data_IF_827193496343
#
_entry.id   IF_827193496343
#
_cell.length_a   1.000
_cell.length_b   1.000
_cell.length_c   1.000
_cell.angle_alpha   90.00
_cell.angle_beta   90.00
_cell.angle_gamma   90.00
#
_symmetry.space_group_name_H-M   'P 1'
#
loop_
_entity.id
_entity.type
_entity.pdbx_description
1 polymer ?
#
# COMPACT_ATOMS: atom_id res chain seq x y z
N UNK A 1 16.99 10.91 2.48
CA UNK A 1 16.18 11.75 4.00
C UNK A 1 16.45 10.45 4.50
N UNK A 2 16.06 10.69 5.96
CA UNK A 2 15.97 9.45 6.97
C UNK A 2 15.12 8.22 6.78
N UNK A 3 13.90 8.72 6.15
CA UNK A 3 12.56 7.86 5.78
C UNK A 3 12.87 7.06 4.09
N UNK A 4 13.89 8.11 3.12
CA UNK A 4 14.29 7.41 1.89
C UNK A 4 15.22 5.95 2.72
N UNK A 5 16.15 6.37 3.98
CA UNK A 5 16.93 4.95 4.12
C UNK A 5 16.35 3.74 4.57
N UNK A 6 15.08 4.39 6.15
CA UNK A 6 14.39 3.52 6.16
C UNK A 6 13.56 2.37 5.17
N UNK A 7 12.66 2.85 3.94
CA UNK A 7 12.33 2.34 2.41
C UNK A 7 13.35 1.47 2.16
N UNK A 8 14.36 1.84 1.74
CA UNK A 8 15.75 1.02 1.35
C UNK A 8 15.91 -0.40 2.33
N UNK A 9 15.87 0.00 3.41
CA UNK A 9 15.75 -0.63 4.65
C UNK A 9 14.74 -2.20 4.81
N UNK A 10 13.75 -1.84 4.39
CA UNK A 10 12.92 -2.08 4.70
C UNK A 10 12.49 -3.53 3.16
N UNK A 11 13.00 -2.64 2.00
CA UNK A 11 12.69 -3.35 0.46
C UNK A 11 14.28 -4.07 0.83
N UNK A 12 15.17 -4.05 0.99
CA UNK A 12 16.03 -5.33 1.01
C UNK A 12 16.25 -6.20 1.61
N UNK A 13 15.42 -6.02 3.02
CA UNK A 13 14.85 -7.24 3.44
C UNK A 13 13.99 -8.50 3.25
N UNK A 14 13.16 -7.28 2.40
CA UNK A 14 12.01 -8.11 1.52
C UNK A 14 12.82 -8.85 0.07
N UNK A 15 14.09 -8.70 -0.11
CA UNK A 15 15.28 -9.14 -0.83
C UNK A 15 14.64 -8.02 -2.32
N UNK A 16 14.26 -6.71 -2.07
CA UNK A 16 14.06 -6.02 -3.40
C UNK A 16 15.17 -5.20 -3.39
N UNK A 17 15.83 -5.42 -5.03
CA UNK A 17 16.96 -4.58 -5.03
C UNK A 17 16.46 -3.09 -5.31
N UNK A 18 17.62 -2.05 -4.22
CA UNK A 18 17.16 -0.67 -4.67
C UNK A 18 17.03 0.03 -5.67
N UNK A 19 17.42 -0.99 -7.17
CA UNK A 19 17.73 -0.64 -8.50
C UNK A 19 15.50 -0.49 -8.97
N UNK A 20 14.96 -1.53 -8.00
CA UNK A 20 13.71 -1.37 -8.36
C UNK A 20 12.70 -0.22 -7.40
N UNK A 21 13.14 0.74 -6.30
CA UNK A 21 13.07 1.23 -5.56
C UNK A 21 12.95 2.63 -6.40
N UNK A 22 11.77 2.97 -6.59
CA UNK A 22 11.51 4.12 -7.25
C UNK A 22 11.04 5.02 -6.62
N UNK A 23 11.19 6.44 -5.90
CA UNK A 23 10.96 7.67 -5.39
C UNK A 23 10.77 8.25 -6.51
N UNK A 24 9.18 8.66 -6.45
CA UNK A 24 8.55 9.24 -7.95
C UNK A 24 8.64 11.06 -7.83
N UNK A 25 8.84 11.20 -6.16
CA UNK A 25 8.71 12.66 -6.06
C UNK A 25 8.27 13.50 -6.66
N UNK A 26 7.02 13.29 -6.45
CA UNK A 26 5.83 14.03 -7.41
C UNK A 26 5.81 15.45 -6.70
N UNK A 27 5.55 16.19 -7.77
CA UNK A 27 5.56 17.98 -7.56
C UNK A 27 4.01 18.29 -6.39
N UNK A 28 3.04 17.60 -6.43
CA UNK A 28 2.16 17.94 -5.39
C UNK A 28 2.70 18.03 -4.23
N UNK A 29 3.83 16.86 -3.94
CA UNK A 29 4.44 16.84 -2.15
C UNK A 29 5.56 17.34 -2.32
N UNK A 30 6.39 18.17 -3.30
CA UNK A 30 7.21 18.58 -2.64
C UNK A 30 7.37 20.23 -2.92
N UNK A 31 6.20 20.61 -2.15
CA UNK A 31 6.45 22.19 -2.24
C UNK A 31 6.95 23.03 -1.26
N UNK A 32 7.99 22.09 -0.40
CA UNK A 32 8.87 22.95 0.93
C UNK A 32 7.70 23.50 1.75
N UNK A 33 6.29 23.50 1.81
CA UNK A 33 5.83 24.19 2.58
C UNK A 33 4.43 22.96 3.29
N UNK A 34 3.71 23.59 4.43
CA UNK A 34 2.80 22.68 5.24
C UNK A 34 1.47 22.16 4.36
N UNK A 35 1.51 23.42 2.89
CA UNK A 35 0.08 23.33 1.68
C UNK A 35 0.88 22.31 0.71
N UNK A 36 0.12 21.42 0.20
CA UNK A 36 0.33 20.26 -0.83
C UNK A 36 -0.18 21.07 -1.91
N UNK A 37 0.29 21.62 -3.33
CA UNK A 37 0.12 21.30 -4.57
C UNK A 37 -1.57 20.46 -4.65
N UNK A 38 -2.20 21.53 -5.66
CA UNK A 38 -3.40 20.80 -6.27
C UNK A 38 -2.53 19.41 -7.21
N UNK A 39 -3.16 18.04 -7.50
CA UNK A 39 -2.63 17.70 -8.39
C UNK A 39 -2.48 17.96 -9.79
N UNK A 40 -1.11 17.81 -10.45
CA UNK A 40 -1.03 18.26 -11.88
C UNK A 40 -0.40 17.36 -12.80
N UNK A 41 -1.10 17.75 -13.88
CA UNK A 41 -0.15 17.01 -15.11
C UNK A 41 0.95 16.51 -15.14
N UNK A 42 1.81 17.04 -14.49
CA UNK A 42 2.91 16.65 -14.46
C UNK A 42 3.18 15.10 -13.64
N UNK A 43 2.27 15.39 -12.28
CA UNK A 43 2.31 14.19 -11.26
C UNK A 43 1.76 12.89 -12.08
N UNK A 44 0.82 12.97 -13.04
CA UNK A 44 0.16 11.97 -13.94
C UNK A 44 1.49 11.43 -14.78
N UNK A 45 1.74 12.25 -15.22
CA UNK A 45 3.01 11.77 -16.35
C UNK A 45 3.91 11.08 -15.84
N UNK A 46 4.73 11.72 -14.59
CA UNK A 46 5.98 11.09 -14.05
C UNK A 46 5.15 9.52 -13.84
N UNK A 47 4.16 9.42 -13.39
CA UNK A 47 3.29 8.08 -13.10
C UNK A 47 3.54 7.21 -14.13
N UNK A 48 2.73 7.76 -15.42
CA UNK A 48 2.52 7.47 -16.44
C UNK A 48 3.95 6.58 -16.82
N UNK A 49 4.98 7.87 -16.76
CA UNK A 49 6.53 7.21 -17.41
C UNK A 49 6.77 5.81 -16.22
N UNK A 50 6.90 5.99 -15.26
CA UNK A 50 7.04 4.78 -14.38
C UNK A 50 6.13 3.49 -14.83
N UNK A 51 4.82 3.52 -14.97
CA UNK A 51 4.03 2.56 -15.19
C UNK A 51 4.42 1.97 -16.49
N UNK A 52 4.44 2.91 -17.80
CA UNK A 52 4.98 2.34 -18.85
C UNK A 52 6.41 1.60 -19.03
N UNK A 53 7.26 2.22 -18.27
CA UNK A 53 8.30 1.44 -17.97
C UNK A 53 8.87 -0.04 -17.66
N UNK A 54 7.82 -0.37 -16.50
CA UNK A 54 7.52 -1.69 -15.56
C UNK A 54 6.56 -2.42 -16.66
N UNK A 55 5.72 -2.04 -17.43
CA UNK A 55 4.47 -2.88 -18.08
C UNK A 55 3.72 -3.59 -16.87
N UNK A 56 3.73 -3.36 -15.54
CA UNK A 56 3.28 -4.26 -15.05
C UNK A 56 1.88 -5.13 -14.84
N UNK A 57 1.78 -6.04 -14.77
CA UNK A 57 0.72 -6.97 -14.64
C UNK A 57 -0.36 -6.75 -13.53
N UNK A 58 0.20 -6.37 -12.60
CA UNK A 58 -0.45 -6.21 -11.20
C UNK A 58 0.37 -5.02 -10.82
N UNK A 59 -0.92 -4.01 -10.13
CA UNK A 59 -0.48 -2.53 -9.26
C UNK A 59 -0.88 -2.80 -8.20
N UNK A 60 -0.50 -2.34 -6.78
CA UNK A 60 -0.74 -3.11 -5.33
C UNK A 60 -0.99 -1.24 -5.27
N UNK A 61 -1.98 -0.73 -4.46
CA UNK A 61 -1.97 0.78 -3.99
C UNK A 61 -3.27 0.94 -2.80
N UNK A 62 -2.55 1.56 -1.59
CA UNK A 62 -3.03 1.65 -0.43
C UNK A 62 -4.51 2.68 -1.08
N UNK A 63 -6.04 1.57 -0.97
CA UNK A 63 -7.31 2.35 -0.70
C UNK A 63 -7.74 2.56 0.19
N UNK A 64 -6.76 3.21 1.46
CA UNK A 64 -7.64 3.90 2.60
C UNK A 64 -7.83 5.01 2.30
N UNK A 65 -9.13 5.86 1.95
CA UNK A 65 -9.13 6.82 1.97
C UNK A 65 -9.29 7.36 3.48
N UNK A 66 -9.29 7.12 4.35
CA UNK A 66 -9.03 7.72 6.08
C UNK A 66 -7.85 8.13 5.82
N UNK A 67 -7.24 8.91 4.99
CA UNK A 67 -6.34 9.90 5.68
C UNK A 67 -6.22 11.06 5.90
N UNK A 68 -6.22 11.57 6.93
CA UNK A 68 -6.14 12.98 7.67
C UNK A 68 -5.86 14.15 6.89
N UNK A 69 -4.43 13.57 6.37
CA UNK A 69 -3.84 14.46 5.43
C UNK A 69 -4.32 14.63 3.90
N UNK A 70 -4.70 13.57 3.88
CA UNK A 70 -5.98 13.37 2.22
C UNK A 70 -4.69 13.27 1.36
N UNK A 71 -3.23 12.45 1.47
CA UNK A 71 -2.09 12.17 0.71
C UNK A 71 -2.19 10.62 -0.16
N UNK A 72 -2.92 10.08 1.01
CA UNK A 72 -3.02 8.96 0.14
C UNK A 72 -4.04 8.82 -0.75
N UNK A 73 -5.07 9.72 -0.64
CA UNK A 73 -6.19 10.35 -1.58
C UNK A 73 -5.45 10.61 -3.08
N UNK A 74 -4.66 11.76 -2.70
CA UNK A 74 -4.10 12.78 -3.95
C UNK A 74 -3.16 11.57 -4.84
N UNK A 75 -2.61 10.61 -4.25
CA UNK A 75 -1.32 10.03 -4.59
C UNK A 75 -2.36 8.58 -5.64
N UNK A 76 -3.83 8.15 -5.10
CA UNK A 76 -4.49 7.16 -5.78
C UNK A 76 -5.23 8.00 -6.78
N UNK A 77 -5.78 9.12 -6.58
CA UNK A 77 -5.54 10.07 -7.52
C UNK A 77 -5.46 10.14 -8.84
N UNK A 78 -3.82 9.97 -8.48
CA UNK A 78 -2.54 10.28 -9.66
C UNK A 78 -2.82 8.99 -10.23
N UNK A 79 -2.56 7.74 -9.60
CA UNK A 79 -2.81 6.72 -10.35
C UNK A 79 -4.11 6.22 -11.05
N UNK A 80 -5.20 6.59 -10.55
CA UNK A 80 -6.04 6.06 -11.26
C UNK A 80 -6.29 7.51 -12.59
N UNK A 81 -6.27 8.30 -12.79
CA UNK A 81 -5.85 9.62 -13.83
C UNK A 81 -4.98 8.63 -14.77
N UNK A 82 -3.81 8.47 -14.30
CA UNK A 82 -2.55 7.57 -14.87
C UNK A 82 -3.23 6.64 -16.07
N UNK A 83 -4.27 5.60 -15.14
CA UNK A 83 -4.54 4.26 -14.92
C UNK A 83 -5.53 4.69 -16.84
N UNK A 84 -6.44 5.77 -16.40
CA UNK A 84 -7.31 6.16 -17.76
C UNK A 84 -6.75 6.50 -18.98
N UNK A 85 -5.32 7.70 -18.51
CA UNK A 85 -4.65 7.68 -20.03
C UNK A 85 -4.16 6.32 -20.36
N UNK A 86 -3.79 5.48 -19.77
CA UNK A 86 -3.10 4.04 -20.31
C UNK A 86 -3.66 2.89 -20.51
N UNK A 87 -4.83 3.53 -20.36
CA UNK A 87 -6.00 2.16 -20.42
C UNK A 87 -6.21 0.92 -21.93
N UNK A 88 -5.44 2.39 -22.89
CA UNK A 88 -5.33 1.45 -24.20
C UNK A 88 -3.72 0.73 -24.79
N UNK A 89 -3.32 1.35 -24.03
CA UNK A 89 -2.10 0.20 -23.44
C UNK A 89 -2.34 -1.33 -23.96
N UNK A 90 -1.69 -1.87 -25.05
CA UNK A 90 -1.62 -3.20 -25.02
C UNK A 90 -1.37 -3.94 -23.61
N UNK A 91 -0.34 -3.47 -23.11
CA UNK A 91 -0.40 -4.14 -21.84
C UNK A 91 -0.82 -4.03 -20.21
N UNK A 92 -1.52 -3.29 -20.74
CA UNK A 92 -2.98 -2.72 -19.59
C UNK A 92 -4.05 -3.89 -20.17
N UNK A 93 -4.23 -4.72 -20.90
CA UNK A 93 -5.50 -5.52 -20.72
C UNK A 93 -5.21 -6.39 -20.09
N UNK A 94 -3.79 -6.85 -19.66
CA UNK A 94 -3.87 -7.81 -18.28
C UNK A 94 -3.71 -7.51 -17.30
N UNK A 95 -3.64 -6.27 -16.86
CA UNK A 95 -2.75 -5.59 -15.70
C UNK A 95 -4.14 -4.69 -14.71
N UNK A 96 -4.09 -5.86 -13.39
CA UNK A 96 -4.52 -5.83 -12.44
C UNK A 96 -4.19 -4.59 -11.84
N UNK A 97 -5.23 -4.14 -10.84
CA UNK A 97 -4.80 -3.20 -10.02
C UNK A 97 -5.87 -3.51 -8.94
N UNK A 98 -4.70 -3.78 -7.63
CA UNK A 98 -5.48 -4.04 -5.75
C UNK A 98 -5.56 -3.22 -4.78
N UNK A 99 -6.66 -3.21 -4.18
CA UNK A 99 -6.48 -1.74 -3.07
C UNK A 99 -6.43 -2.82 -1.82
N UNK A 100 -5.54 -2.20 -0.75
CA UNK A 100 -5.59 -2.42 0.46
C UNK A 100 -6.18 -1.35 1.60
N UNK A 101 -5.99 -2.24 2.48
CA UNK A 101 -6.16 -1.39 3.46
C UNK A 101 -5.21 -0.76 4.72
N UNK A 102 -5.32 0.38 5.16
CA UNK A 102 -3.84 0.65 6.63
C UNK A 102 -4.18 -0.13 7.64
N UNK A 103 -3.37 -0.29 8.55
CA UNK A 103 -3.53 -0.52 9.56
C UNK A 103 -4.67 -1.02 10.63
N UNK A 104 -5.71 0.19 9.67
CA UNK A 104 -6.63 0.63 10.93
C UNK A 104 -8.29 0.48 10.78
N UNK A 105 -8.47 -0.31 9.59
CA UNK A 105 -9.70 -0.55 9.26
C UNK A 105 -9.01 -1.65 7.92
N UNK A 106 -10.07 -2.95 8.04
CA UNK A 106 -10.09 -4.06 7.06
C UNK A 106 -11.24 -3.41 6.18
N UNK A 107 -11.33 -4.46 4.72
CA UNK A 107 -11.94 -4.41 4.17
C UNK A 107 -13.19 -5.58 4.84
N UNK A 108 -14.62 -5.38 4.77
CA UNK A 108 -15.70 -6.08 4.96
C UNK A 108 -15.48 -7.74 4.23
N UNK A 109 -15.66 -8.83 4.57
CA UNK A 109 -15.75 -9.91 4.08
C UNK A 109 -16.39 -10.10 2.46
N UNK A 110 -17.34 -9.76 2.24
CA UNK A 110 -18.23 -9.87 1.47
C UNK A 110 -17.56 -8.91 0.38
N UNK A 111 -17.09 -7.64 0.40
CA UNK A 111 -16.34 -6.76 -0.50
C UNK A 111 -14.84 -7.71 -1.17
N UNK A 112 -14.28 -8.54 -0.10
CA UNK A 112 -12.98 -9.39 -0.41
C UNK A 112 -13.27 -9.30 -1.45
N UNK A 113 -12.01 -9.41 -2.82
CA UNK A 113 -12.23 -9.94 -4.40
C UNK A 113 -10.83 -10.91 -4.42
N UNK A 114 -9.84 -10.38 -3.36
CA UNK A 114 -8.61 -11.83 -3.69
C UNK A 114 -8.21 -11.42 -1.86
N UNK A 115 -7.71 -12.83 -1.42
CA UNK A 115 -7.28 -12.92 -0.43
C UNK A 115 -5.89 -13.87 -0.26
N UNK A 116 -4.69 -13.59 0.63
CA UNK A 116 -3.48 -13.97 0.24
C UNK A 116 -3.06 -14.81 1.49
N UNK A 117 -2.71 -15.66 1.76
CA UNK A 117 -2.63 -16.33 3.27
C UNK A 117 -1.08 -16.38 3.40
N UNK A 118 -1.11 -15.96 4.93
CA UNK A 118 0.34 -15.83 5.11
C UNK A 118 0.82 -17.07 6.43
N UNK A 119 1.63 -17.45 6.15
CA UNK A 119 2.43 -18.69 7.22
C UNK A 119 2.60 -17.66 8.08
N UNK A 120 3.08 -18.41 9.64
CA UNK A 120 3.93 -17.35 10.81
C UNK A 120 5.13 -17.21 9.97
N UNK A 121 6.39 -17.70 9.54
CA UNK A 121 7.58 -17.11 8.71
C UNK A 121 7.12 -15.60 8.04
N UNK A 122 5.98 -15.94 7.16
CA UNK A 122 5.60 -14.30 6.83
C UNK A 122 5.53 -13.59 7.44
N UNK A 123 4.73 -13.94 8.46
CA UNK A 123 3.85 -12.77 9.56
C UNK A 123 5.13 -12.14 10.13
N UNK A 124 5.95 -12.96 10.57
CA UNK A 124 7.45 -12.59 11.18
C UNK A 124 8.56 -11.90 10.47
N UNK A 125 8.41 -12.15 9.46
CA UNK A 125 9.03 -11.09 8.02
C UNK A 125 8.35 -9.87 8.10
N UNK A 126 7.06 -10.00 7.86
CA UNK A 126 6.08 -8.55 7.81
C UNK A 126 6.42 -7.64 8.59
N UNK A 127 6.44 -7.96 10.01
CA UNK A 127 6.89 -7.39 11.08
C UNK A 127 8.00 -6.79 11.27
N UNK A 128 9.44 -7.90 10.49
CA UNK A 128 10.88 -7.25 10.92
C UNK A 128 10.79 -5.93 9.77
N UNK A 129 9.76 -6.20 8.56
CA UNK A 129 10.18 -5.11 7.82
C UNK A 129 9.30 -3.64 7.87
N UNK A 130 8.35 -3.80 8.97
CA UNK A 130 7.68 -2.42 10.00
C UNK A 130 8.91 -1.91 10.47
N UNK A 131 9.43 -2.65 10.82
CA UNK A 131 10.27 -2.27 11.94
C UNK A 131 11.93 -1.21 11.65
N UNK A 132 12.19 -1.79 10.16
CA UNK A 132 12.86 -0.99 9.26
C UNK A 132 11.97 0.58 9.75
N UNK A 133 11.41 0.96 9.66
CA UNK A 133 10.33 2.71 9.45
C UNK A 133 10.47 3.12 11.23
N UNK A 134 11.58 3.10 11.72
CA UNK A 134 12.01 3.68 12.89
C UNK A 134 10.94 5.18 13.25
N UNK A 135 11.73 5.64 12.97
CA UNK A 135 11.21 7.16 12.58
C UNK A 135 9.56 6.82 12.47
N UNK A 136 8.94 6.23 11.83
CA UNK A 136 7.22 6.03 11.58
C UNK A 136 6.92 5.21 12.18
N UNK A 137 7.25 4.25 13.12
CA UNK A 137 6.16 3.10 13.96
C UNK A 137 6.12 3.51 15.45
N UNK A 138 6.89 4.21 16.09
CA UNK A 138 6.96 4.61 17.26
C UNK A 138 5.87 5.87 17.35
N UNK A 139 4.91 6.40 17.98
CA UNK A 139 4.35 7.04 17.56
C UNK A 139 3.76 7.89 16.46
N UNK A 140 2.96 7.04 15.89
CA UNK A 140 1.50 7.69 15.24
C UNK A 140 1.16 9.10 15.84
N UNK A 141 1.48 10.30 14.92
CA UNK A 141 0.98 11.80 15.26
C UNK A 141 -0.52 11.46 15.72
N UNK A 142 -1.31 10.35 15.36
CA UNK A 142 -2.94 10.49 15.72
C UNK A 142 -2.66 9.25 15.95
N UNK A 143 -2.73 8.86 17.41
CA UNK A 143 -3.11 8.29 18.37
C UNK A 143 -4.62 8.22 18.24
N UNK A 144 -5.71 7.81 18.27
CA UNK A 144 -6.84 7.45 18.69
C UNK A 144 -6.96 6.50 19.71
N UNK A 145 -7.83 6.15 20.03
CA UNK A 145 -7.66 5.54 21.77
C UNK A 145 -7.45 3.71 21.23
N UNK A 146 -6.81 4.23 20.01
CA UNK A 146 -6.12 2.39 19.91
C UNK A 146 -4.77 2.73 20.26
N UNK A 147 -4.04 2.54 21.42
CA UNK A 147 -2.32 2.27 22.46
C UNK A 147 -1.50 1.48 21.45
N UNK A 148 -1.80 0.60 20.87
CA UNK A 148 -1.18 -0.38 20.04
C UNK A 148 0.46 0.12 19.01
N UNK A 149 1.08 -0.42 19.16
CA UNK A 149 2.53 0.14 18.17
C UNK A 149 1.83 -0.60 16.76
N UNK A 150 2.24 0.51 16.02
CA UNK A 150 1.53 0.36 14.00
C UNK A 150 1.31 -1.60 13.91
N UNK A 151 2.82 -1.99 14.14
CA UNK A 151 3.39 -3.27 14.06
C UNK A 151 2.77 -4.49 14.57
N UNK A 152 1.59 -4.40 15.71
CA UNK A 152 0.93 -5.35 16.20
C UNK A 152 -0.43 -4.96 15.62
N UNK A 153 -0.53 -3.90 15.21
CA UNK A 153 -2.25 -3.15 14.58
C UNK A 153 -2.15 -4.51 13.01
N UNK A 154 -1.17 -4.23 12.48
CA UNK A 154 -0.66 -4.54 11.11
C UNK A 154 -0.85 -6.15 11.11
N UNK A 155 -0.40 -6.51 12.21
CA UNK A 155 -0.64 -8.20 12.50
C UNK A 155 -1.87 -8.66 12.75
N UNK A 156 -2.29 -8.20 13.79
CA UNK A 156 -3.38 -8.98 14.65
C UNK A 156 -4.62 -8.64 13.65
N UNK A 157 -4.82 -7.50 12.40
CA UNK A 157 -5.17 -7.22 11.82
C UNK A 157 -5.80 -7.94 10.97
N UNK A 158 -4.68 -8.91 9.69
CA UNK A 158 -4.38 -9.76 9.30
C UNK A 158 -4.63 -11.37 10.04
N UNK A 159 -3.93 -11.16 11.29
CA UNK A 159 -5.07 -12.88 11.94
C UNK A 159 -6.58 -12.67 11.99
N UNK A 160 -6.99 -11.51 12.49
CA UNK A 160 -8.47 -11.70 12.36
C UNK A 160 -8.74 -11.84 10.85
N UNK A 161 -8.73 -11.36 9.85
CA UNK A 161 -8.61 -11.98 8.62
C UNK A 161 -9.01 -13.33 8.17
N UNK A 162 -7.76 -13.94 8.69
CA UNK A 162 -7.33 -15.36 8.79
C UNK A 162 -8.83 -16.18 9.57
N UNK A 163 -8.99 -15.80 11.25
CA UNK A 163 -9.68 -16.06 11.88
C UNK A 163 -10.99 -16.25 11.16
N UNK A 164 -11.86 -14.87 10.45
CA UNK A 164 -12.87 -14.58 9.73
C UNK A 164 -13.11 -16.00 8.64
N UNK A 165 -11.96 -16.08 7.91
CA UNK A 165 -12.61 -17.10 6.79
C UNK A 165 -12.33 -18.56 7.55
N UNK A 166 -11.02 -18.74 8.59
CA UNK A 166 -11.64 -20.00 9.07
C UNK A 166 -13.16 -20.00 9.80
N UNK A 167 -13.42 -19.31 10.51
CA UNK A 167 -15.06 -19.35 10.77
C UNK A 167 -16.22 -19.60 9.79
N UNK A 168 -15.59 -18.91 8.57
CA UNK A 168 -16.29 -19.61 7.15
C UNK A 168 -16.46 -21.56 6.66
N UNK A 169 -14.89 -21.79 7.49
CA UNK A 169 -15.22 -23.47 7.00
C UNK A 169 -13.75 -23.16 6.00
N UNK A 170 -13.23 -22.30 5.89
CA UNK A 170 -11.49 -22.40 4.81
C UNK A 170 -10.39 -22.75 5.78
N UNK A 171 -9.41 -23.19 5.19
CA UNK A 171 -8.43 -23.48 5.40
C UNK A 171 -7.53 -22.45 6.57
N UNK A 172 -7.16 -22.96 7.93
CA UNK A 172 -6.44 -22.17 8.66
C UNK A 172 -5.33 -21.66 8.77
N UNK A 173 -5.11 -20.31 8.25
CA UNK A 173 -3.92 -19.60 8.77
C UNK A 173 -3.33 -18.57 9.31
N UNK A 174 -2.10 -18.24 9.50
CA UNK A 174 -1.66 -17.69 10.59
C UNK A 174 -2.46 -15.96 10.67
N UNK A 175 -2.36 -16.14 9.02
CA UNK A 175 -2.83 -14.34 8.69
C UNK A 175 -3.23 -14.37 7.47
N UNK A 176 -3.74 -12.82 6.79
CA UNK A 176 -4.27 -13.02 5.27
C UNK A 176 -4.43 -11.71 5.40
N UNK A 177 -4.11 -11.27 3.69
CA UNK A 177 -3.87 -9.89 3.44
C UNK A 177 -5.51 -9.88 2.63
N UNK A 178 -5.87 -8.94 2.80
CA UNK A 178 -7.19 -8.66 1.92
C UNK A 178 -7.18 -7.43 0.93
N UNK A 179 -7.47 -7.71 -0.26
CA UNK A 179 -7.61 -7.14 -1.63
C UNK A 179 -9.03 -6.51 -2.53
N UNK A 180 -9.27 -5.36 -2.84
CA UNK A 180 -10.43 -4.98 -3.59
C UNK A 180 -9.95 -4.84 -5.07
N UNK A 181 -10.21 -5.38 -6.19
CA UNK A 181 -9.97 -4.97 -7.21
C UNK A 181 -10.39 -3.52 -7.67
N UNK A 182 -9.52 -2.90 -8.38
CA UNK A 182 -10.30 -1.75 -8.86
C UNK A 182 -10.21 -1.82 -10.25
N UNK A 183 -11.36 -1.50 -11.03
CA UNK A 183 -11.88 -1.56 -12.27
C UNK A 183 -11.83 -0.53 -13.20
N UNK A 184 -11.03 -0.32 -13.85
CA UNK A 184 -11.10 0.97 -14.69
C UNK A 184 -10.77 0.82 -16.41
#
# INVERSE_FOLDING_TARGET
TIRRSESYGATRYMGIPDSQVHFLDLPFYETGTIKKNPLGEKDIQIMNDIIEKIKPHQIYAAGDLADPHGTHRVCLEALFASLKELKGKPFMKDCWVWLYRGAWHEWEIHEIEMAVPMSPVQVLRKRKAIFYHQTQKDGVMFQGEDLREFWVRAEDRNKETALKYQSLGLASYAAMEAFVRYKY
#
